data_IF_837707610203
#
_entry.id   IF_837707610203
#
_cell.length_a   1.000
_cell.length_b   1.000
_cell.length_c   1.000
_cell.angle_alpha   90.00
_cell.angle_beta   90.00
_cell.angle_gamma   90.00
#
_symmetry.space_group_name_H-M   'P 1'
#
loop_
_entity.id
_entity.type
_entity.pdbx_description
1 polymer ?
#
# COMPACT_ATOMS: atom_id res chain seq x y z
N UNK A 1 -19.88 6.65 -10.93
CA UNK A 1 -21.64 6.75 -10.92
C UNK A 1 -21.87 7.18 -12.66
N UNK A 2 -21.60 7.19 -13.41
CA UNK A 2 -21.98 8.45 -14.67
C UNK A 2 -21.84 7.74 -15.71
N UNK A 3 -21.69 6.48 -15.97
CA UNK A 3 -21.26 5.45 -17.41
C UNK A 3 -22.36 4.63 -17.36
N UNK A 4 -23.73 4.22 -17.17
CA UNK A 4 -24.80 3.87 -17.60
C UNK A 4 -25.21 4.54 -18.87
N UNK A 5 -24.96 4.41 -20.07
CA UNK A 5 -25.31 4.35 -21.25
C UNK A 5 -25.49 2.94 -21.23
N UNK A 6 -26.21 2.41 -21.62
CA UNK A 6 -26.97 0.88 -21.95
C UNK A 6 -26.35 0.86 -23.18
N UNK A 7 -25.09 -0.24 -23.28
CA UNK A 7 -24.68 -0.75 -24.34
C UNK A 7 -25.69 -1.40 -25.80
N UNK A 8 -25.90 -0.90 -26.50
CA UNK A 8 -27.10 -1.26 -27.70
C UNK A 8 -27.68 -2.33 -27.33
N UNK A 9 -29.33 -2.23 -27.25
CA UNK A 9 -29.93 -3.80 -26.92
C UNK A 9 -29.31 -4.69 -27.63
N UNK A 10 -29.12 -4.68 -28.85
CA UNK A 10 -29.09 -5.12 -30.15
C UNK A 10 -27.09 -6.10 -29.49
N UNK A 11 -26.13 -5.38 -28.94
CA UNK A 11 -25.24 -6.25 -28.41
C UNK A 11 -25.39 -7.10 -27.64
N UNK A 12 -26.26 -6.72 -26.32
CA UNK A 12 -26.89 -7.76 -25.08
C UNK A 12 -27.38 -9.22 -25.95
N UNK A 13 -28.12 -8.82 -26.63
CA UNK A 13 -28.70 -9.87 -27.51
C UNK A 13 -28.07 -10.48 -28.35
N UNK A 14 -26.76 -9.89 -29.20
CA UNK A 14 -25.95 -10.92 -29.67
C UNK A 14 -25.09 -11.69 -28.34
N UNK A 15 -24.53 -11.10 -27.66
CA UNK A 15 -23.56 -11.76 -26.30
C UNK A 15 -24.54 -13.06 -26.10
N UNK A 16 -25.81 -12.98 -25.83
CA UNK A 16 -27.14 -14.01 -25.09
C UNK A 16 -27.10 -15.09 -26.18
N UNK A 17 -27.32 -14.88 -27.72
CA UNK A 17 -27.41 -15.88 -28.23
C UNK A 17 -25.92 -16.49 -28.70
N UNK A 18 -25.18 -15.57 -28.64
CA UNK A 18 -23.69 -16.33 -28.29
C UNK A 18 -23.35 -17.65 -27.51
N UNK A 19 -23.70 -16.82 -26.07
CA UNK A 19 -23.81 -18.07 -25.01
C UNK A 19 -24.69 -19.32 -24.97
N UNK A 20 -26.07 -18.98 -26.35
CA UNK A 20 -26.63 -20.09 -25.76
C UNK A 20 -26.37 -20.91 -26.48
N UNK A 21 -25.89 -20.73 -27.56
CA UNK A 21 -25.19 -21.44 -29.06
C UNK A 21 -24.19 -22.35 -28.49
N UNK A 22 -23.21 -21.33 -27.47
CA UNK A 22 -22.24 -22.70 -26.72
C UNK A 22 -22.72 -23.22 -25.35
N UNK A 23 -23.50 -22.95 -24.88
CA UNK A 23 -24.58 -24.03 -24.15
C UNK A 23 -24.65 -25.22 -24.76
N UNK A 24 -25.48 -24.99 -26.05
CA UNK A 24 -25.47 -26.04 -26.67
C UNK A 24 -24.43 -27.24 -26.90
N UNK A 25 -23.27 -26.31 -26.98
CA UNK A 25 -22.24 -27.32 -27.57
C UNK A 25 -21.62 -28.35 -26.31
N UNK A 26 -22.71 -29.15 -26.26
CA UNK A 26 -22.15 -30.26 -25.52
C UNK A 26 -20.88 -30.96 -25.04
N UNK A 27 -20.20 -30.82 -26.25
CA UNK A 27 -19.00 -32.19 -26.52
C UNK A 27 -17.53 -30.83 -26.51
N UNK A 28 -17.98 -29.79 -26.42
CA UNK A 28 -16.05 -28.74 -26.22
C UNK A 28 -15.66 -28.51 -25.20
N UNK A 29 -14.31 -27.85 -25.25
CA UNK A 29 -13.98 -26.96 -24.03
C UNK A 29 -14.28 -25.52 -24.69
N UNK A 30 -14.96 -25.04 -24.06
CA UNK A 30 -15.48 -23.51 -24.04
C UNK A 30 -14.53 -22.48 -23.99
N UNK A 31 -13.89 -22.02 -24.91
CA UNK A 31 -12.58 -20.86 -24.72
C UNK A 31 -13.69 -19.78 -25.09
N UNK A 32 -13.06 -18.14 -24.42
CA UNK A 32 -13.40 -16.79 -24.95
C UNK A 32 -13.03 -17.18 -26.45
N UNK A 33 -12.68 -17.44 -27.35
CA UNK A 33 -12.23 -17.49 -28.93
C UNK A 33 -13.50 -17.98 -29.07
N UNK A 34 -13.91 -18.93 -28.64
CA UNK A 34 -14.87 -20.26 -29.13
C UNK A 34 -16.37 -19.11 -29.23
N UNK A 35 -16.24 -18.59 -28.09
CA UNK A 35 -17.40 -17.29 -27.63
C UNK A 35 -17.52 -16.45 -28.44
N UNK A 36 -16.38 -15.90 -28.94
CA UNK A 36 -16.39 -14.53 -29.77
C UNK A 36 -16.17 -14.89 -31.08
N UNK A 37 -16.19 -16.05 -31.85
CA UNK A 37 -16.10 -16.78 -32.67
C UNK A 37 -17.71 -16.74 -33.70
N UNK A 38 -18.38 -17.69 -32.38
CA UNK A 38 -19.88 -17.66 -32.38
C UNK A 38 -20.80 -16.16 -32.22
N UNK A 39 -19.59 -15.06 -31.84
CA UNK A 39 -20.71 -13.74 -31.57
C UNK A 39 -20.69 -13.11 -32.89
N UNK A 40 -19.46 -13.13 -33.37
CA UNK A 40 -18.69 -13.18 -34.55
C UNK A 40 -17.85 -13.76 -35.63
N UNK A 41 -18.75 -14.38 -36.71
CA UNK A 41 -18.48 -15.33 -37.15
C UNK A 41 -17.22 -15.41 -38.39
N UNK A 42 -17.29 -13.97 -38.58
CA UNK A 42 -15.97 -12.90 -39.80
C UNK A 42 -15.08 -12.56 -39.19
N UNK A 43 -14.86 -12.80 -37.76
CA UNK A 43 -13.48 -12.62 -37.24
C UNK A 43 -12.53 -13.75 -37.39
N UNK A 44 -11.23 -12.36 -37.81
CA UNK A 44 -9.96 -13.33 -38.24
C UNK A 44 -8.97 -13.48 -36.94
N UNK A 45 -8.55 -14.19 -36.73
CA UNK A 45 -7.28 -14.62 -35.33
C UNK A 45 -6.78 -12.91 -35.13
N UNK A 46 -6.34 -12.04 -35.94
CA UNK A 46 -5.57 -11.10 -35.57
C UNK A 46 -7.29 -10.04 -34.48
N UNK A 47 -8.22 -10.01 -35.16
CA UNK A 47 -9.47 -9.77 -33.78
C UNK A 47 -9.09 -10.17 -32.87
N UNK A 48 -9.86 -11.57 -33.18
CA UNK A 48 -9.07 -12.66 -31.31
C UNK A 48 -8.29 -12.19 -30.83
N UNK A 49 -6.65 -11.89 -31.01
CA UNK A 49 -5.65 -11.55 -30.56
C UNK A 49 -5.69 -10.06 -30.05
N UNK A 50 -6.51 -9.21 -30.74
CA UNK A 50 -7.30 -7.65 -30.19
C UNK A 50 -7.92 -7.97 -29.05
N UNK A 51 -8.64 -8.89 -28.98
CA UNK A 51 -9.96 -8.75 -28.05
C UNK A 51 -9.15 -9.35 -26.93
N UNK A 52 -8.71 -10.08 -26.97
CA UNK A 52 -7.65 -10.47 -25.96
C UNK A 52 -7.05 -9.89 -25.18
N UNK A 53 -6.00 -9.19 -25.65
CA UNK A 53 -5.17 -7.84 -25.67
C UNK A 53 -6.18 -7.10 -24.58
N UNK A 54 -7.46 -6.61 -25.44
CA UNK A 54 -8.14 -5.93 -24.42
C UNK A 54 -8.70 -5.89 -23.37
N UNK A 55 -8.98 -7.40 -23.39
CA UNK A 55 -9.19 -7.89 -22.00
C UNK A 55 -8.69 -7.51 -21.19
N UNK A 56 -7.06 -8.20 -21.27
CA UNK A 56 -5.80 -8.69 -20.11
C UNK A 56 -5.51 -6.60 -19.84
N UNK A 57 -5.80 -6.06 -20.66
CA UNK A 57 -5.68 -4.76 -20.27
C UNK A 57 -7.05 -4.01 -19.26
N UNK A 58 -8.08 -4.54 -19.50
CA UNK A 58 -9.24 -4.30 -18.51
C UNK A 58 -8.54 -4.87 -17.20
N UNK A 59 -8.86 -6.57 -17.06
CA UNK A 59 -8.29 -7.09 -16.12
C UNK A 59 -6.83 -6.41 -15.05
N UNK A 60 -6.00 -5.72 -15.65
CA UNK A 60 -5.86 -4.81 -15.29
C UNK A 60 -5.57 -3.49 -14.79
N UNK A 61 -6.56 -2.86 -15.92
CA UNK A 61 -7.26 -1.97 -15.09
C UNK A 61 -7.97 -1.88 -13.80
N UNK A 62 -8.69 -2.74 -13.82
CA UNK A 62 -9.37 -3.39 -12.35
C UNK A 62 -8.59 -3.61 -11.07
N UNK A 63 -7.18 -4.68 -11.62
CA UNK A 63 -6.48 -4.45 -10.40
C UNK A 63 -6.21 -3.26 -10.01
N UNK A 64 -5.58 -2.37 -10.78
CA UNK A 64 -4.74 -1.32 -10.15
C UNK A 64 -6.54 -0.51 -9.44
N UNK A 65 -7.06 -0.61 -10.17
CA UNK A 65 -8.59 0.34 -9.26
C UNK A 65 -8.45 -0.35 -8.13
N UNK A 66 -8.57 -1.47 -7.87
CA UNK A 66 -8.45 -2.35 -6.78
C UNK A 66 -7.35 -1.89 -5.88
N UNK A 67 -6.33 -1.71 -5.83
CA UNK A 67 -5.21 -1.56 -5.38
C UNK A 67 -5.04 0.14 -4.63
N UNK A 68 -5.63 1.16 -6.02
CA UNK A 68 -5.75 2.26 -5.22
C UNK A 68 -6.87 2.25 -4.09
N UNK A 69 -8.05 1.73 -4.18
CA UNK A 69 -9.02 1.61 -3.11
C UNK A 69 -8.25 1.05 -1.66
N UNK A 70 -7.57 0.08 -1.56
CA UNK A 70 -6.70 -0.46 -0.61
C UNK A 70 -5.77 0.85 -0.12
N UNK A 71 -5.04 1.35 -1.20
CA UNK A 71 -4.35 2.69 -1.03
C UNK A 71 -4.38 3.55 -0.20
N UNK A 72 -5.78 3.85 -0.72
CA UNK A 72 -6.59 4.98 -0.24
C UNK A 72 -7.34 4.89 1.36
N UNK A 73 -7.62 3.41 1.62
CA UNK A 73 -8.21 2.67 2.67
C UNK A 73 -6.90 2.75 3.59
N UNK A 74 -5.39 2.47 3.92
CA UNK A 74 -4.27 2.65 4.08
C UNK A 74 -4.16 4.28 4.09
N UNK A 75 -4.16 4.94 3.46
CA UNK A 75 -3.87 6.84 3.71
C UNK A 75 -5.32 6.99 4.47
N UNK A 76 -6.27 7.16 4.78
CA UNK A 76 -7.29 7.21 5.61
C UNK A 76 -6.74 6.91 7.05
N UNK A 77 -6.38 5.41 7.30
CA UNK A 77 -6.03 4.63 8.18
C UNK A 77 -5.11 5.71 8.79
N UNK A 78 -3.97 5.79 8.19
CA UNK A 78 -2.81 6.75 8.34
C UNK A 78 -3.12 7.82 9.13
N UNK A 79 -3.66 8.72 8.34
CA UNK A 79 -4.11 10.33 8.24
C UNK A 79 -5.10 10.24 9.92
N UNK A 80 -6.15 9.23 9.80
CA UNK A 80 -6.74 9.63 11.48
C UNK A 80 -6.09 8.84 12.60
N UNK A 81 -5.00 8.07 12.10
CA UNK A 81 -4.23 7.67 13.64
C UNK A 81 -3.16 9.09 13.98
N UNK A 82 -2.22 9.70 12.81
CA UNK A 82 -1.42 10.98 12.72
C UNK A 82 -2.57 11.98 13.81
N UNK A 83 -3.93 11.83 13.40
CA UNK A 83 -4.66 13.24 13.63
C UNK A 83 -4.99 13.06 14.85
N UNK A 84 -4.62 11.42 15.70
CA UNK A 84 -5.02 11.43 17.15
C UNK A 84 -4.25 12.48 18.33
N UNK A 85 -4.30 12.88 18.74
CA UNK A 85 -3.69 13.54 20.29
C UNK A 85 -1.99 12.77 21.08
N UNK A 86 -1.25 13.22 20.86
CA UNK A 86 -0.08 12.71 21.23
C UNK A 86 -0.45 12.77 23.06
N UNK A 87 0.12 11.26 23.63
CA UNK A 87 -0.25 10.95 24.84
C UNK A 87 1.08 11.65 25.92
N UNK A 88 0.24 12.48 26.87
CA UNK A 88 0.16 13.77 27.17
C UNK A 88 2.04 12.62 27.82
N UNK A 89 3.08 13.79 28.53
CA UNK A 89 3.99 13.54 28.83
C UNK A 89 4.25 12.51 30.49
N UNK A 90 3.27 13.02 31.21
CA UNK A 90 3.07 12.88 32.34
C UNK A 90 2.78 11.13 32.19
N UNK A 91 1.59 11.43 31.50
CA UNK A 91 1.15 9.35 31.11
C UNK A 91 2.42 8.48 30.62
N UNK A 92 2.87 9.31 29.47
CA UNK A 92 4.08 8.40 28.84
C UNK A 92 4.96 7.85 30.13
N UNK A 93 5.42 9.04 31.11
CA UNK A 93 6.83 8.71 31.68
C UNK A 93 5.71 7.75 33.11
N UNK A 94 4.54 7.76 33.46
CA UNK A 94 4.09 6.88 34.25
C UNK A 94 4.29 5.52 33.52
N UNK A 95 3.66 5.14 32.40
CA UNK A 95 3.58 4.30 31.61
C UNK A 95 4.94 3.69 31.46
N UNK A 96 6.11 4.26 31.49
CA UNK A 96 7.64 3.77 31.15
C UNK A 96 8.41 3.48 32.77
N UNK A 97 7.74 3.91 33.78
CA UNK A 97 8.03 3.86 34.96
C UNK A 97 7.24 2.11 35.24
N UNK A 98 6.25 2.32 34.84
CA UNK A 98 5.32 1.09 34.77
C UNK A 98 6.15 -0.45 34.28
N UNK A 99 6.75 0.02 33.11
CA UNK A 99 7.33 -0.84 32.52
C UNK A 99 9.12 -1.52 33.25
N UNK A 100 9.34 -0.64 33.47
CA UNK A 100 10.61 -0.63 34.44
C UNK A 100 10.01 -1.45 36.13
N UNK A 101 9.18 -1.22 36.62
CA UNK A 101 8.75 -1.93 37.79
C UNK A 101 8.54 -3.40 36.95
N UNK A 102 8.13 -3.65 35.66
CA UNK A 102 7.72 -4.74 35.77
C UNK A 102 9.41 -5.87 35.18
N UNK A 103 9.65 -5.61 34.70
CA UNK A 103 11.60 -5.35 33.96
C UNK A 103 12.49 -5.29 35.92
N UNK A 104 12.06 -6.63 36.14
CA UNK A 104 12.47 -6.87 37.18
C UNK A 104 13.93 -7.27 37.11
N UNK A 105 14.44 -7.69 36.22
CA UNK A 105 15.98 -8.33 35.57
C UNK A 105 16.56 -7.36 34.84
N UNK A 106 15.98 -6.26 34.25
CA UNK A 106 16.75 -5.15 33.73
C UNK A 106 17.16 -5.37 32.18
N UNK A 107 16.20 -6.72 31.43
CA UNK A 107 16.88 -7.57 30.37
C UNK A 107 16.23 -6.23 28.95
N UNK A 108 15.19 -5.12 29.45
CA UNK A 108 14.75 -4.30 28.77
C UNK A 108 13.68 -4.57 27.62
N UNK A 109 12.71 -5.95 28.67
CA UNK A 109 11.43 -6.77 27.87
C UNK A 109 10.97 -7.22 29.50
N UNK A 110 9.55 -7.44 29.50
CA UNK A 110 8.44 -7.87 30.20
C UNK A 110 8.05 -9.61 29.58
N UNK A 111 8.60 -10.55 30.52
CA UNK A 111 7.68 -12.07 30.42
C UNK A 111 6.51 -11.98 30.41
N UNK A 112 5.99 -13.08 29.90
CA UNK A 112 4.79 -13.51 29.85
C UNK A 112 4.07 -13.57 31.43
N UNK A 113 5.48 -14.24 32.62
CA UNK A 113 4.90 -14.87 33.84
C UNK A 113 5.04 -12.99 34.60
N UNK A 114 5.94 -11.63 33.87
CA UNK A 114 5.72 -11.54 34.93
C UNK A 114 3.79 -10.03 34.87
N UNK A 115 3.75 -10.51 33.48
CA UNK A 115 2.92 -10.11 33.50
C UNK A 115 1.60 -10.48 34.24
N UNK A 116 1.17 -11.47 33.97
CA UNK A 116 0.27 -12.57 34.90
C UNK A 116 0.10 -12.39 35.97
N UNK A 117 1.66 -12.55 36.96
CA UNK A 117 1.41 -11.87 38.22
C UNK A 117 1.39 -10.43 38.64
N UNK A 118 1.25 -9.54 37.63
CA UNK A 118 1.25 -8.00 38.60
C UNK A 118 -0.27 -7.97 38.03
N UNK A 119 -0.94 -8.10 37.17
CA UNK A 119 -2.32 -8.04 36.52
C UNK A 119 -3.59 -9.16 36.71
N UNK A 120 -2.91 -10.41 37.57
CA UNK A 120 -3.56 -11.63 37.43
C UNK A 120 -4.36 -12.11 36.17
N UNK A 121 -4.10 -11.94 35.00
CA UNK A 121 -4.56 -12.66 34.00
C UNK A 121 -4.43 -13.81 33.68
N UNK A 122 -5.07 -14.60 33.30
CA UNK A 122 -5.01 -15.97 32.89
C UNK A 122 -3.96 -15.96 31.71
N UNK A 123 -3.81 -17.21 31.65
CA UNK A 123 -2.42 -17.43 30.32
C UNK A 123 -2.95 -17.61 29.00
N UNK A 124 -3.90 -18.07 28.81
CA UNK A 124 -4.93 -17.80 27.20
C UNK A 124 -5.03 -16.06 27.41
N UNK A 125 -5.37 -15.33 27.82
CA UNK A 125 -5.48 -14.08 27.73
C UNK A 125 -4.08 -13.56 27.34
N UNK A 126 -3.32 -13.47 28.52
CA UNK A 126 -2.00 -13.13 27.83
C UNK A 126 -1.01 -13.41 27.03
N UNK A 127 -1.32 -14.87 26.67
CA UNK A 127 -0.62 -15.22 25.24
C UNK A 127 -1.69 -14.53 23.91
N UNK A 128 -2.74 -14.50 24.26
CA UNK A 128 -3.54 -13.55 23.06
C UNK A 128 -3.02 -11.94 22.94
N UNK A 129 -2.82 -11.09 24.38
CA UNK A 129 -2.40 -9.92 23.85
C UNK A 129 -1.02 -9.77 23.36
N UNK A 130 0.50 -11.06 24.00
CA UNK A 130 1.27 -11.15 23.22
C UNK A 130 1.28 -11.60 21.79
N UNK A 131 0.57 -12.14 21.28
CA UNK A 131 1.05 -12.55 20.25
C UNK A 131 -0.11 -10.93 19.05
N UNK A 132 -0.57 -10.23 20.01
CA UNK A 132 -1.32 -9.07 19.32
C UNK A 132 -0.05 -8.05 18.89
N UNK A 133 0.76 -8.15 20.05
CA UNK A 133 1.62 -6.69 20.71
C UNK A 133 3.09 -7.03 20.19
N UNK A 134 3.35 -8.11 20.38
CA UNK A 134 4.89 -8.42 20.49
C UNK A 134 5.39 -8.92 19.17
N UNK A 135 5.69 -7.80 18.57
CA UNK A 135 6.04 -7.46 17.11
C UNK A 135 7.46 -8.15 16.86
N UNK A 136 8.54 -8.62 17.57
CA UNK A 136 9.62 -9.53 17.60
C UNK A 136 9.47 -10.72 17.11
N UNK A 137 8.31 -11.40 17.81
CA UNK A 137 7.83 -12.72 17.80
C UNK A 137 8.95 -13.15 18.91
N UNK A 138 9.54 -12.66 19.99
CA UNK A 138 10.41 -13.50 21.17
C UNK A 138 9.50 -14.18 22.30
N UNK A 139 8.53 -13.98 22.44
CA UNK A 139 7.99 -13.83 23.23
C UNK A 139 8.11 -13.29 24.61
N UNK A 140 8.50 -12.13 24.82
CA UNK A 140 8.41 -10.78 25.57
C UNK A 140 8.18 -9.77 24.84
N UNK A 141 7.51 -8.49 26.13
CA UNK A 141 6.92 -7.08 25.53
C UNK A 141 8.46 -6.03 25.88
N UNK A 142 8.92 -6.07 24.44
CA UNK A 142 9.95 -4.39 24.15
C UNK A 142 8.81 -2.78 25.12
N UNK A 143 10.00 -2.45 25.34
CA UNK A 143 9.38 -1.02 25.75
C UNK A 143 8.55 -0.84 25.27
N UNK A 144 9.04 -0.61 23.50
CA UNK A 144 7.71 0.35 22.77
C UNK A 144 6.73 -0.83 22.56
N UNK A 145 6.67 -2.19 22.34
CA UNK A 145 5.54 -3.02 22.63
C UNK A 145 4.62 -2.71 23.62
N UNK A 146 5.07 -3.08 25.07
CA UNK A 146 4.39 -2.13 25.77
C UNK A 146 3.80 -1.15 26.23
N UNK A 147 4.16 -0.04 25.59
CA UNK A 147 3.76 1.82 25.34
C UNK A 147 2.94 1.43 24.51
N UNK A 148 2.54 0.94 23.42
CA UNK A 148 1.74 0.43 22.43
C UNK A 148 0.72 -0.01 22.69
N UNK A 149 0.56 -1.20 23.70
CA UNK A 149 -0.05 -2.02 24.18
C UNK A 149 -1.02 -1.02 25.49
N UNK A 150 -0.38 -0.12 26.32
CA UNK A 150 -0.77 0.59 27.31
C UNK A 150 -1.26 1.84 26.78
N UNK A 151 -0.86 2.18 25.44
CA UNK A 151 -1.48 3.79 24.67
C UNK A 151 -2.99 3.68 24.78
N UNK A 152 -3.75 4.35 25.74
CA UNK A 152 -5.11 4.38 25.17
C UNK A 152 -5.73 4.96 23.99
N UNK A 153 -6.83 4.29 23.91
CA UNK A 153 -7.91 4.43 22.55
C UNK A 153 -7.62 5.98 22.37
N UNK A 154 -7.72 6.76 21.24
CA UNK A 154 -7.93 7.78 20.97
C UNK A 154 -6.53 8.79 21.07
N UNK A 155 -5.19 8.07 21.17
CA UNK A 155 -4.16 8.80 21.92
C UNK A 155 -2.71 7.85 20.34
N UNK A 156 -1.57 8.63 20.63
CA UNK A 156 -0.46 8.39 19.35
C UNK A 156 0.43 8.28 20.64
N UNK A 157 1.46 7.25 20.12
CA UNK A 157 2.67 7.67 21.24
C UNK A 157 3.59 8.80 20.38
N UNK A 158 4.97 9.10 21.06
CA UNK A 158 5.07 10.53 20.34
C UNK A 158 6.30 9.73 19.44
N UNK A 159 6.69 8.55 19.17
CA UNK A 159 7.31 7.85 18.27
C UNK A 159 6.58 8.19 17.18
N UNK A 160 5.29 7.99 17.09
CA UNK A 160 4.37 8.21 15.98
C UNK A 160 4.35 9.64 15.83
N UNK A 161 5.48 10.56 15.68
CA UNK A 161 5.70 11.99 15.12
C UNK A 161 6.78 12.20 14.51
N UNK A 162 6.57 13.46 13.38
CA UNK A 162 8.07 13.82 12.90
C UNK A 162 8.41 13.74 12.11
N UNK A 163 9.19 14.28 10.99
CA UNK A 163 9.53 14.46 9.99
C UNK A 163 9.17 12.52 9.04
N UNK A 164 9.89 11.64 10.16
CA UNK A 164 9.85 10.75 9.37
C UNK A 164 8.23 10.06 9.17
N UNK A 165 7.43 10.13 9.56
CA UNK A 165 6.03 9.92 9.61
C UNK A 165 5.76 10.76 8.22
N UNK A 166 6.45 11.91 8.20
CA UNK A 166 5.75 12.69 7.40
C UNK A 166 6.46 11.78 5.81
N UNK A 167 7.38 11.48 5.77
CA UNK A 167 7.71 10.68 4.60
C UNK A 167 7.20 9.30 3.93
N UNK A 168 6.78 8.69 4.87
CA UNK A 168 5.30 8.28 5.19
C UNK A 168 4.01 8.35 4.19
N UNK A 169 3.69 9.60 4.76
CA UNK A 169 2.51 10.04 4.24
C UNK A 169 2.58 10.49 2.87
N UNK A 170 4.20 11.24 2.84
CA UNK A 170 4.06 11.41 1.10
C UNK A 170 4.13 10.52 0.28
N UNK A 171 4.83 9.39 0.81
CA UNK A 171 4.94 7.99 -0.26
C UNK A 171 3.50 7.76 -0.17
N UNK A 172 2.83 7.41 0.65
CA UNK A 172 0.90 6.66 0.47
C UNK A 172 0.50 8.05 -0.94
N UNK A 173 0.19 9.14 -0.05
CA UNK A 173 -0.07 9.83 -0.82
C UNK A 173 0.51 10.36 -2.72
N UNK A 174 1.58 10.44 -2.52
CA UNK A 174 2.27 10.24 -4.09
C UNK A 174 2.00 9.11 -4.85
N UNK A 175 1.43 7.73 -4.46
CA UNK A 175 1.79 6.69 -4.63
C UNK A 175 0.03 6.30 -5.25
N UNK A 176 -0.82 7.32 -4.32
CA UNK A 176 -2.56 7.04 -4.68
C UNK A 176 -1.98 8.30 -5.50
N UNK A 177 -1.36 8.91 -6.12
CA UNK A 177 -1.45 10.08 -7.57
C UNK A 177 -1.22 9.46 -8.20
N UNK A 178 0.25 8.58 -8.19
CA UNK A 178 0.59 8.19 -9.41
C UNK A 178 -0.39 6.50 -9.96
N UNK A 179 -1.24 6.43 -9.33
CA UNK A 179 -2.24 5.14 -9.96
C UNK A 179 -3.20 5.59 -10.38
N UNK A 180 -3.86 6.70 -9.32
CA UNK A 180 -4.83 7.52 -10.25
C UNK A 180 -4.46 8.53 -11.65
N UNK A 181 -3.33 8.54 -11.45
CA UNK A 181 -2.87 9.48 -13.24
C UNK A 181 -2.58 7.88 -14.13
N UNK A 182 -2.09 6.74 -13.66
CA UNK A 182 -2.21 5.70 -14.50
C UNK A 182 -3.80 5.24 -15.10
N UNK A 183 -4.50 4.88 -14.35
CA UNK A 183 -6.01 4.88 -14.23
C UNK A 183 -6.90 5.71 -15.32
N UNK A 184 -6.40 7.13 -14.57
CA UNK A 184 -7.18 8.26 -16.02
C UNK A 184 -6.77 8.10 -17.56
N UNK A 185 -5.30 7.84 -17.27
CA UNK A 185 -4.75 7.76 -18.88
C UNK A 185 -5.63 6.59 -19.67
N UNK A 186 -5.18 5.17 -18.50
CA UNK A 186 -5.75 4.04 -19.32
C UNK A 186 -7.46 4.22 -19.68
N UNK A 187 -8.03 4.53 -18.73
CA UNK A 187 -9.69 4.96 -19.06
C UNK A 187 -9.68 5.54 -19.87
N UNK A 188 -9.13 6.92 -20.27
CA UNK A 188 -8.75 7.78 -21.31
C UNK A 188 -8.77 6.74 -23.04
N UNK A 189 -8.21 6.08 -22.71
CA UNK A 189 -8.16 5.32 -24.29
C UNK A 189 -9.41 3.98 -24.21
N UNK A 190 -10.33 4.02 -23.46
CA UNK A 190 -11.82 3.03 -23.98
C UNK A 190 -12.71 4.43 -23.74
N UNK A 191 -12.63 5.77 -23.14
CA UNK A 191 -13.41 6.76 -23.19
C UNK A 191 -14.06 7.35 -24.59
N UNK A 192 -14.54 6.71 -25.50
CA UNK A 192 -14.57 7.02 -26.81
C UNK A 192 -15.33 8.34 -27.32
N UNK A 193 -14.62 8.68 -27.94
CA UNK A 193 -15.02 10.03 -28.96
C UNK A 193 -16.44 10.65 -29.41
N UNK A 194 -17.39 9.82 -28.61
CA UNK A 194 -18.56 9.73 -29.16
C UNK A 194 -20.05 10.61 -27.70
N UNK A 195 -19.54 11.58 -27.14
CA UNK A 195 -19.67 12.12 -25.92
C UNK A 195 -19.62 13.48 -26.82
N UNK A 196 -20.92 14.40 -26.37
CA UNK A 196 -20.82 15.96 -26.58
C UNK A 196 -19.27 16.31 -25.63
N UNK A 197 -19.16 15.48 -24.25
CA UNK A 197 -18.12 16.10 -23.19
C UNK A 197 -16.79 15.68 -23.79
N UNK A 198 -16.42 14.37 -24.60
CA UNK A 198 -15.14 13.83 -25.21
C UNK A 198 -14.69 15.46 -26.28
N UNK A 199 -14.87 16.08 -26.14
CA UNK A 199 -14.22 17.42 -26.56
C UNK A 199 -13.24 18.21 -25.36
N UNK A 200 -13.05 17.33 -24.55
CA UNK A 200 -12.20 18.08 -23.68
C UNK A 200 -10.69 17.70 -24.53
N UNK A 201 -10.06 18.85 -24.26
CA UNK A 201 -8.65 18.68 -25.33
C UNK A 201 -7.56 17.62 -25.44
N UNK A 202 -7.59 17.17 -26.68
CA UNK A 202 -6.20 16.15 -26.67
C UNK A 202 -5.09 16.59 -26.06
N UNK A 203 -4.98 18.49 -25.60
CA UNK A 203 -4.24 19.14 -25.10
C UNK A 203 -3.83 18.52 -23.40
N UNK A 204 -4.84 18.04 -22.84
CA UNK A 204 -4.85 17.74 -21.58
C UNK A 204 -3.83 16.44 -20.82
N UNK A 205 -3.89 15.91 -22.24
CA UNK A 205 -2.88 14.17 -21.80
C UNK A 205 -1.59 15.01 -22.02
N UNK A 206 -1.11 15.66 -20.86
CA UNK A 206 -0.39 16.17 -20.60
C UNK A 206 1.36 14.61 -20.81
N UNK A 207 2.25 14.94 -21.50
CA UNK A 207 3.03 14.32 -21.65
C UNK A 207 3.88 14.25 -20.32
N UNK A 208 4.10 12.94 -19.41
CA UNK A 208 4.73 12.53 -18.58
C UNK A 208 6.00 13.45 -18.17
N UNK A 209 6.19 14.34 -17.84
CA UNK A 209 7.17 15.28 -17.44
C UNK A 209 8.45 14.74 -17.54
N UNK A 210 9.85 14.60 -18.57
CA UNK A 210 10.74 14.27 -18.78
C UNK A 210 11.78 14.68 -17.52
N UNK A 211 11.90 12.76 -16.96
CA UNK A 211 12.80 13.12 -15.97
C UNK A 211 13.97 13.74 -15.33
N UNK A 212 14.55 14.55 -16.80
CA UNK A 212 15.73 15.15 -17.46
C UNK A 212 14.98 16.87 -16.72
N UNK A 213 13.77 17.02 -16.13
CA UNK A 213 13.20 18.49 -16.12
C UNK A 213 12.66 18.48 -15.05
N UNK A 214 12.64 17.38 -13.69
CA UNK A 214 12.21 17.13 -12.84
C UNK A 214 13.34 18.65 -12.08
N UNK A 215 12.51 19.22 -10.51
CA UNK A 215 13.81 19.48 -9.96
C UNK A 215 14.60 18.48 -8.79
N UNK A 216 15.98 19.01 -8.90
CA UNK A 216 16.89 18.03 -8.02
C UNK A 216 16.72 18.14 -6.55
N UNK A 217 16.92 16.65 -5.70
CA UNK A 217 16.38 16.87 -4.42
C UNK A 217 17.47 17.80 -3.53
N UNK A 218 17.14 18.72 -2.85
CA UNK A 218 18.02 18.98 -1.76
C UNK A 218 18.88 18.03 -1.02
N UNK A 219 19.81 18.13 -0.45
CA UNK A 219 21.15 17.25 -0.32
C UNK A 219 20.33 16.51 1.15
N UNK A 220 20.51 17.85 1.54
CA UNK A 220 19.56 17.56 3.33
C UNK A 220 18.39 16.49 3.36
N UNK A 221 17.62 16.37 2.24
CA UNK A 221 16.21 15.88 2.42
C UNK A 221 16.87 14.58 1.97
N UNK A 222 17.77 14.29 0.72
CA UNK A 222 18.61 13.35 0.58
C UNK A 222 19.17 12.39 1.82
N UNK A 223 19.59 13.08 2.33
CA UNK A 223 20.89 12.55 3.07
C UNK A 223 19.92 12.08 4.20
N UNK A 224 18.83 13.03 4.82
CA UNK A 224 17.63 12.84 5.91
C UNK A 224 16.90 11.13 5.30
N UNK A 225 17.16 10.94 4.13
CA UNK A 225 16.19 9.83 3.89
C UNK A 225 16.96 8.35 3.99
N UNK A 226 18.33 8.50 3.98
CA UNK A 226 18.91 7.55 3.91
C UNK A 226 19.37 7.38 5.56
N UNK A 227 19.35 8.34 6.14
CA UNK A 227 19.22 8.22 7.87
C UNK A 227 18.14 7.55 8.52
N UNK A 228 16.76 8.12 8.00
CA UNK A 228 15.73 7.52 7.90
C UNK A 228 15.83 6.13 7.89
N UNK A 229 16.59 5.54 6.58
CA UNK A 229 16.72 4.06 5.81
C UNK A 229 17.28 3.28 7.11
N UNK A 230 18.64 3.73 7.68
CA UNK A 230 19.31 3.16 8.16
C UNK A 230 18.87 3.06 10.05
N UNK A 231 18.01 3.84 10.54
CA UNK A 231 17.69 3.85 11.53
C UNK A 231 16.55 2.90 11.71
N UNK A 232 15.70 2.49 10.78
CA UNK A 232 14.50 1.30 10.61
C UNK A 232 15.61 -0.24 10.04
N UNK A 233 16.27 -0.03 9.35
CA UNK A 233 17.35 -1.02 9.44
C UNK A 233 18.35 -1.62 10.41
N UNK A 234 17.39 -1.92 12.05
CA UNK A 234 18.37 -2.15 12.67
C UNK A 234 19.06 -3.56 12.71
N UNK A 235 19.06 -4.31 11.94
CA UNK A 235 19.43 -5.40 11.87
C UNK A 235 20.95 -4.85 10.79
N UNK A 236 20.84 -4.06 10.13
CA UNK A 236 22.06 -3.32 9.34
C UNK A 236 21.94 -4.07 7.52
N UNK A 237 20.76 -5.45 7.28
CA UNK A 237 21.04 -6.32 6.21
C UNK A 237 20.75 -5.59 4.92
N UNK A 238 19.94 -4.13 4.69
CA UNK A 238 19.50 -3.53 3.68
C UNK A 238 17.82 -4.09 3.17
N UNK A 239 17.44 -4.26 4.25
CA UNK A 239 15.97 -4.81 3.81
C UNK A 239 14.93 -4.42 4.75
N UNK A 240 14.34 -3.23 5.17
CA UNK A 240 13.32 -3.02 6.09
C UNK A 240 12.32 -4.40 5.63
N UNK A 241 11.80 -4.69 6.66
CA UNK A 241 10.24 -5.67 6.89
C UNK A 241 9.09 -5.11 7.61
N UNK A 242 7.89 -5.77 7.25
CA UNK A 242 6.96 -5.21 8.21
C UNK A 242 7.33 -4.62 9.74
N UNK A 243 7.79 -5.82 10.44
CA UNK A 243 8.22 -6.24 11.87
C UNK A 243 9.19 -5.07 12.42
N UNK A 244 9.87 -4.03 11.27
CA UNK A 244 10.69 -3.27 11.96
C UNK A 244 9.97 -1.63 11.64
N UNK A 245 9.21 -1.67 11.00
CA UNK A 245 8.11 -0.26 10.51
C UNK A 245 7.26 -0.59 11.91
N UNK A 246 6.47 -1.82 12.35
CA UNK A 246 5.98 -1.88 13.40
C UNK A 246 7.13 -1.40 14.75
N UNK A 247 7.62 -2.19 15.07
CA UNK A 247 8.88 -1.78 16.24
C UNK A 247 8.68 -0.58 15.95
N UNK A 248 9.26 0.62 15.51
CA UNK A 248 9.18 1.61 15.82
C UNK A 248 7.96 2.17 16.39
N UNK A 249 6.84 1.70 15.88
CA UNK A 249 5.57 2.42 15.84
C UNK A 249 5.27 3.18 14.81
N UNK A 250 5.75 3.43 13.92
CA UNK A 250 5.73 4.28 12.99
C UNK A 250 4.39 4.57 12.40
N UNK A 251 3.96 2.88 11.78
CA UNK A 251 3.20 2.54 10.71
C UNK A 251 1.87 0.96 11.91
N UNK A 252 0.66 1.16 11.17
CA UNK A 252 -0.36 0.30 11.59
C UNK A 252 0.24 -1.23 10.49
N UNK A 253 -0.47 -2.57 11.04
CA UNK A 253 0.31 -3.93 9.82
C UNK A 253 -0.11 -3.24 8.75
N UNK A 254 -1.91 -2.89 9.35
CA UNK A 254 -2.58 -2.85 7.49
C UNK A 254 -1.41 -1.73 6.51
N UNK A 255 -1.26 -0.31 7.01
CA UNK A 255 -0.21 0.32 6.14
C UNK A 255 0.86 0.38 5.95
N UNK A 256 1.68 -0.53 7.05
CA UNK A 256 3.03 -1.10 6.86
C UNK A 256 3.06 -2.23 5.32
N UNK A 257 2.16 -3.41 5.68
CA UNK A 257 1.96 -4.61 4.13
C UNK A 257 1.79 -3.51 3.05
N UNK A 258 0.48 -2.42 3.14
CA UNK A 258 0.40 -1.77 1.54
C UNK A 258 1.83 -1.08 1.43
N UNK A 259 2.24 -0.32 1.88
CA UNK A 259 3.59 0.52 1.55
C UNK A 259 4.34 -0.25 1.38
N UNK A 260 5.39 -1.88 2.01
CA UNK A 260 5.40 -2.24 1.08
C UNK A 260 5.68 -2.38 -0.02
N UNK A 261 4.50 -3.38 -0.49
CA UNK A 261 4.47 -3.38 -1.90
C UNK A 261 4.30 -2.19 -2.13
N UNK A 262 4.40 -0.87 -2.46
CA UNK A 262 4.19 0.11 -3.21
C UNK A 262 6.15 0.67 -3.43
N UNK A 263 6.17 0.02 -2.27
CA UNK A 263 7.93 1.07 -1.99
C UNK A 263 9.06 -0.16 -3.16
N UNK A 264 8.74 -1.49 -3.17
CA UNK A 264 9.37 -2.36 -3.70
C UNK A 264 9.14 -3.67 -3.72
N UNK A 265 8.22 -3.52 -5.53
CA UNK A 265 7.06 -4.70 -5.92
C UNK A 265 8.10 -5.72 -6.04
N UNK A 266 8.77 -5.78 -6.25
CA UNK A 266 9.89 -7.24 -6.30
C UNK A 266 9.76 -8.15 -5.30
N UNK A 267 9.76 -7.19 -3.67
CA UNK A 267 9.97 -8.05 -2.72
C UNK A 267 8.85 -7.43 -1.58
N UNK A 268 7.72 -8.45 -1.81
CA UNK A 268 6.58 -8.27 -1.56
C UNK A 268 6.69 -7.99 0.69
N UNK A 269 7.29 -8.78 1.03
CA UNK A 269 7.27 -8.96 2.76
C UNK A 269 8.76 -8.34 3.29
N UNK A 270 9.46 -7.20 2.71
CA UNK A 270 10.45 -6.13 2.94
C UNK A 270 10.65 -4.98 2.05
N UNK A 271 11.48 -4.14 2.20
CA UNK A 271 12.10 -3.37 0.78
C UNK A 271 13.57 -3.12 0.77
N UNK A 272 14.06 -2.33 0.02
CA UNK A 272 15.45 -2.00 -0.17
C UNK A 272 15.67 -0.74 -0.07
N UNK A 273 16.84 -0.21 0.40
CA UNK A 273 17.18 1.34 0.69
C UNK A 273 16.96 2.03 -0.76
N UNK A 274 17.24 0.73 -1.74
CA UNK A 274 17.18 1.47 -3.56
C UNK A 274 15.97 2.00 -3.88
N UNK A 275 14.67 0.48 -3.07
CA UNK A 275 13.82 0.52 -3.50
C UNK A 275 12.75 1.75 -2.72
N UNK A 276 13.39 2.07 -1.76
CA UNK A 276 12.76 3.22 -0.47
C UNK A 276 13.03 4.71 -0.76
N UNK A 277 14.29 5.22 -1.21
CA UNK A 277 14.64 6.19 -2.30
C UNK A 277 14.19 6.53 -3.61
N UNK A 278 14.05 5.25 -4.49
CA UNK A 278 13.26 5.29 -5.36
C UNK A 278 11.89 5.92 -5.39
N UNK A 279 11.14 5.30 -4.30
CA UNK A 279 9.99 5.71 -3.95
C UNK A 279 9.75 7.02 -3.93
N UNK A 280 10.41 7.16 -2.80
CA UNK A 280 10.54 8.97 -2.19
C UNK A 280 10.76 9.70 -3.21
N UNK A 281 11.65 9.99 -4.59
CA UNK A 281 11.56 11.20 -5.06
C UNK A 281 10.70 10.39 -6.30
N UNK A 282 9.70 9.40 -6.36
CA UNK A 282 9.04 9.24 -7.32
C UNK A 282 7.78 10.02 -6.24
N UNK A 283 7.59 9.62 -5.53
CA UNK A 283 6.38 10.84 -4.58
C UNK A 283 6.75 11.73 -4.74
N UNK A 284 7.74 12.68 -4.20
CA UNK A 284 8.41 14.11 -3.90
C UNK A 284 8.05 14.52 -5.52
N UNK A 285 8.32 14.44 -6.89
CA UNK A 285 8.30 14.12 -8.14
C UNK A 285 9.93 14.84 -8.68
N UNK A 286 11.07 14.52 -7.33
CA UNK A 286 12.22 14.76 -7.54
C UNK A 286 13.17 14.45 -8.54
N UNK A 287 14.55 14.56 -8.97
CA UNK A 287 15.15 13.65 -9.06
C UNK A 287 16.45 13.63 -8.10
N UNK A 288 17.54 13.19 -8.84
CA UNK A 288 18.73 12.62 -8.27
C UNK A 288 19.93 12.65 -9.35
N UNK A 289 20.60 13.22 -9.76
CA UNK A 289 21.55 12.96 -10.71
C UNK A 289 22.41 11.75 -10.70
N UNK A 290 22.72 11.87 -9.26
CA UNK A 290 23.74 10.53 -8.83
C UNK A 290 23.08 9.35 -7.62
N UNK A 291 22.70 8.75 -8.02
CA UNK A 291 22.08 7.37 -7.05
C UNK A 291 22.85 6.81 -6.53
N UNK A 292 23.60 7.27 -5.10
CA UNK A 292 24.36 7.18 -4.62
C UNK A 292 23.62 6.89 -3.03
N UNK A 293 23.23 5.71 -2.40
CA UNK A 293 23.16 4.69 -1.81
C UNK A 293 24.30 4.80 -0.75
N UNK A 294 23.78 5.46 0.33
CA UNK A 294 24.79 5.45 2.02
C UNK A 294 25.07 4.19 2.02
N UNK A 295 26.16 3.56 2.35
CA UNK A 295 26.47 3.03 3.27
C UNK A 295 26.79 3.67 4.88
#
# INVERSE_FOLDING_TARGET
YGLQRSLTPDLWDLVGDAMRKMSEDIRGHSTFFHFLKKAYPGCKLKHLATFEGWCCQYDDLQKRSAEMDLLTEARDIFEKKNAMPVLPVDDQARLEKEFEEMDIFGTGCVEVAAIQRRWGWDEQMTRDIIAKYDVSEDGCLDKGDFLRMMCPDGYRLPSMQGEDRDVFGMLLTGSIRYLEDAILKEEGLYAEDHGPLAKAPKEARLKPTPFSLLPEIPEATWTFWNELFTRLDADEDDHIRERDLLREGLLSPEVARHLMTIIDPEHPDSFTRRGFLTACLKASGCRRAKFECGR
#
